data_IF_276630494105
#
_entry.id   IF_276630494105
#
_cell.length_a   1.000
_cell.length_b   1.000
_cell.length_c   1.000
_cell.angle_alpha   90.00
_cell.angle_beta   90.00
_cell.angle_gamma   90.00
#
_symmetry.space_group_name_H-M   'P 1'
#
loop_
_entity.id
_entity.type
_entity.pdbx_description
1 polymer ?
#
# COMPACT_ATOMS: atom_id res chain seq x y z
N UNK A 1 -7.30 4.03 6.35
CA UNK A 1 -8.40 3.61 5.81
C UNK A 1 -8.36 4.42 4.16
N UNK A 2 -8.42 5.51 4.34
CA UNK A 2 -8.10 6.20 2.99
C UNK A 2 -7.11 6.45 2.69
N UNK A 3 -6.00 7.40 3.41
CA UNK A 3 -4.96 7.72 3.19
C UNK A 3 -4.16 6.18 2.39
N UNK A 4 -4.55 4.80 2.70
CA UNK A 4 -3.69 3.94 2.23
C UNK A 4 -4.10 3.31 1.15
N UNK A 5 -5.85 3.19 0.78
CA UNK A 5 -6.15 2.74 -0.38
C UNK A 5 -5.32 3.77 -1.45
N UNK A 6 -5.28 5.20 -1.14
CA UNK A 6 -4.57 6.08 -1.96
C UNK A 6 -3.10 6.02 -2.06
N UNK A 7 -2.34 5.32 -0.99
CA UNK A 7 -0.87 5.14 -1.00
C UNK A 7 -0.71 3.79 -1.92
N UNK A 8 -1.77 3.07 -1.97
CA UNK A 8 -2.21 1.39 -2.78
C UNK A 8 -1.88 1.93 -4.04
N UNK A 9 -3.10 2.66 -4.44
CA UNK A 9 -2.85 3.20 -5.77
C UNK A 9 -2.12 4.01 -6.47
N UNK A 10 -1.33 4.89 -6.03
CA UNK A 10 -0.43 5.48 -6.61
C UNK A 10 0.87 4.60 -6.50
N UNK A 11 1.08 3.85 -5.68
CA UNK A 11 2.16 2.68 -5.80
C UNK A 11 1.74 1.71 -6.83
N UNK A 12 0.48 1.55 -7.23
CA UNK A 12 0.31 0.45 -8.74
C UNK A 12 0.58 1.30 -9.48
N UNK A 13 0.34 2.56 -9.98
CA UNK A 13 0.41 3.25 -10.89
C UNK A 13 1.97 3.44 -11.24
N UNK A 14 2.56 3.54 -10.60
CA UNK A 14 4.18 4.23 -10.05
C UNK A 14 4.59 2.55 -10.88
N UNK A 15 4.58 1.58 -10.47
CA UNK A 15 5.19 0.42 -10.28
C UNK A 15 4.41 -0.16 -11.76
N UNK A 16 3.60 0.00 -11.97
CA UNK A 16 2.67 -1.05 -13.08
C UNK A 16 3.51 -0.09 -14.33
N UNK A 17 3.48 1.45 -14.43
CA UNK A 17 4.34 2.14 -15.25
C UNK A 17 6.02 2.10 -15.67
N UNK A 18 5.95 1.81 -14.25
CA UNK A 18 7.82 1.42 -14.34
C UNK A 18 8.13 0.04 -15.50
N UNK A 19 7.53 -0.95 -14.60
CA UNK A 19 7.96 -2.15 -15.35
C UNK A 19 7.60 -2.70 -16.84
N UNK A 20 6.26 -1.72 -17.38
CA UNK A 20 5.75 -1.95 -18.57
C UNK A 20 7.19 -1.16 -19.39
N UNK A 21 7.22 0.44 -18.98
CA UNK A 21 8.56 0.82 -19.75
C UNK A 21 9.83 0.23 -19.99
N UNK A 22 10.62 -0.47 -18.56
CA UNK A 22 11.75 -1.40 -18.54
C UNK A 22 11.44 -2.24 -19.23
N UNK A 23 10.15 -2.86 -19.85
CA UNK A 23 10.04 -3.66 -20.44
C UNK A 23 9.73 -3.49 -22.49
N UNK A 24 10.33 -2.20 -22.19
CA UNK A 24 10.44 -1.80 -24.36
C UNK A 24 8.74 -1.08 -24.34
N UNK A 25 7.92 -0.67 -23.64
CA UNK A 25 6.34 -0.51 -24.29
C UNK A 25 6.68 1.06 -24.37
N UNK A 26 6.25 1.43 -25.19
CA UNK A 26 5.63 3.37 -25.75
C UNK A 26 5.23 3.62 -24.22
N UNK A 27 5.20 4.92 -24.30
CA UNK A 27 4.38 5.49 -23.41
C UNK A 27 3.07 5.42 -22.66
N UNK A 28 2.23 5.39 -24.07
CA UNK A 28 1.09 4.94 -23.58
C UNK A 28 0.53 3.35 -23.47
N UNK A 29 1.50 2.58 -24.14
CA UNK A 29 1.70 1.18 -23.48
C UNK A 29 1.86 1.11 -21.92
N UNK A 30 2.54 1.72 -21.72
CA UNK A 30 3.40 1.60 -20.31
C UNK A 30 2.37 2.71 -19.23
N UNK A 31 1.37 3.18 -20.03
CA UNK A 31 -0.05 3.87 -19.31
C UNK A 31 -0.96 3.27 -19.18
N UNK A 32 -1.44 2.70 -20.15
CA UNK A 32 -2.30 1.39 -19.87
C UNK A 32 -1.96 0.16 -19.04
N UNK A 33 -0.67 0.25 -18.89
CA UNK A 33 -0.29 -1.20 -18.18
C UNK A 33 -0.48 -0.49 -16.68
N UNK A 34 0.07 0.67 -16.18
CA UNK A 34 -0.39 1.29 -15.11
C UNK A 34 -1.56 1.30 -14.63
N UNK A 35 -2.53 1.63 -15.17
CA UNK A 35 -4.23 1.59 -15.03
C UNK A 35 -4.44 0.57 -14.68
N UNK A 36 -4.46 -0.99 -15.53
CA UNK A 36 -4.49 -2.05 -15.26
C UNK A 36 -4.31 -2.66 -13.85
N UNK A 37 -2.47 -2.38 -13.80
CA UNK A 37 -2.00 -2.16 -12.48
C UNK A 37 -2.92 -2.14 -11.33
N UNK A 38 -3.59 -0.50 -11.26
CA UNK A 38 -4.55 -0.24 -10.31
C UNK A 38 -5.83 -0.94 -10.13
N UNK A 39 -6.34 -1.78 -11.81
CA UNK A 39 -7.66 -2.44 -11.94
C UNK A 39 -7.32 -3.91 -11.18
N UNK A 40 -6.18 -4.32 -11.27
CA UNK A 40 -5.70 -5.66 -10.44
C UNK A 40 -5.35 -5.28 -8.83
N UNK A 41 -5.59 -4.21 -8.34
CA UNK A 41 -5.30 -4.31 -6.85
C UNK A 41 -6.19 -4.72 -6.18
N UNK A 42 -5.45 -5.65 -4.90
CA UNK A 42 -6.36 -6.58 -4.20
C UNK A 42 -7.11 -5.61 -3.04
N UNK A 43 -8.16 -4.97 -2.63
CA UNK A 43 -8.10 -3.93 -1.95
C UNK A 43 -8.96 -4.51 -0.43
N UNK A 44 -9.17 -5.85 -1.02
CA UNK A 44 -9.67 -6.80 0.56
C UNK A 44 -7.84 -6.99 1.29
N UNK A 45 -6.99 -6.68 0.36
CA UNK A 45 -5.60 -7.45 1.09
C UNK A 45 -4.82 -6.11 1.37
N UNK A 46 -5.37 -5.20 0.44
CA UNK A 46 -5.22 -3.99 1.19
C UNK A 46 -5.81 -3.15 2.61
N UNK A 47 -6.82 -3.72 2.46
CA UNK A 47 -7.93 -3.41 3.82
C UNK A 47 -7.59 -3.95 4.94
N UNK A 48 -7.31 -5.24 5.02
CA UNK A 48 -6.76 -6.31 6.10
C UNK A 48 -5.46 -5.72 6.30
N UNK A 49 -4.19 -5.59 5.80
CA UNK A 49 -2.86 -5.37 6.14
C UNK A 49 -3.27 -3.48 7.14
N UNK A 50 -3.98 -2.82 6.58
CA UNK A 50 -4.03 -1.77 7.21
C UNK A 50 -5.01 -2.32 8.79
N UNK A 51 -6.13 -2.89 8.92
CA UNK A 51 -7.31 -3.60 10.08
C UNK A 51 -5.66 -4.39 11.07
N UNK A 52 -4.61 -5.24 10.38
CA UNK A 52 -3.72 -5.62 10.75
C UNK A 52 -2.58 -5.07 11.24
N UNK A 53 -2.10 -3.64 11.19
CA UNK A 53 -0.97 -2.90 11.30
C UNK A 53 -1.53 -2.03 12.33
N UNK A 54 -3.19 -2.09 12.59
CA UNK A 54 -3.52 -1.04 13.53
C UNK A 54 -3.19 -2.08 14.82
N UNK A 55 -3.89 -3.51 14.46
CA UNK A 55 -3.83 -4.17 15.34
C UNK A 55 -2.49 -4.53 16.30
N UNK A 56 -1.25 -4.58 15.57
CA UNK A 56 0.31 -4.39 15.68
C UNK A 56 0.44 -3.18 16.40
N UNK A 57 -0.13 -2.43 16.35
CA UNK A 57 0.25 -0.52 16.78
C UNK A 57 -0.24 -0.14 18.12
N UNK A 58 -1.42 -1.47 18.50
CA UNK A 58 -1.92 -1.40 19.77
C UNK A 58 -0.95 -2.34 20.87
N UNK A 59 -0.35 -3.38 20.52
CA UNK A 59 0.69 -4.32 21.32
C UNK A 59 1.69 -3.59 21.70
N UNK A 60 2.33 -2.14 20.72
CA UNK A 60 3.17 -1.78 21.07
C UNK A 60 2.92 -0.39 22.59
N UNK A 61 1.65 -0.02 21.95
CA UNK A 61 1.25 0.82 23.29
C UNK A 61 1.33 0.00 24.78
N UNK A 62 1.32 -1.02 24.55
CA UNK A 62 0.95 -1.94 25.96
C UNK A 62 2.32 -1.92 26.99
N UNK A 63 3.38 -2.24 26.02
CA UNK A 63 4.66 -2.35 26.30
C UNK A 63 5.50 -1.01 27.01
N UNK A 64 4.76 0.03 27.24
CA UNK A 64 5.45 1.20 27.33
C UNK A 64 5.28 1.79 28.81
N UNK A 65 4.62 1.03 29.52
CA UNK A 65 5.06 1.75 31.05
C UNK A 65 5.94 0.63 31.87
N UNK A 66 7.03 1.35 31.83
CA UNK A 66 8.01 0.76 33.27
C UNK A 66 7.69 2.48 34.52
N UNK A 67 7.52 1.59 35.19
CA UNK A 67 6.79 2.60 36.30
C UNK A 67 7.32 3.38 36.80
N UNK A 68 6.73 4.45 37.60
CA UNK A 68 6.73 5.48 38.49
C UNK A 68 5.93 4.83 39.68
N UNK A 69 6.13 3.93 40.22
CA UNK A 69 5.55 4.07 41.61
C UNK A 69 6.22 5.02 42.61
N UNK A 70 5.25 6.35 43.20
CA UNK A 70 5.34 6.81 43.92
C UNK A 70 4.54 6.91 44.86
#
# INVERSE_FOLDING_TARGET
>A
MALAVRQACIRAVIDGYQQAAISGLCPEGAFEAAVDAVRMLDMAAVLQREETAACAAGTENIRREPGSVR
#
